data_IF_545757293120
#
_entry.id   IF_545757293120
#
_cell.length_a   1.000
_cell.length_b   1.000
_cell.length_c   1.000
_cell.angle_alpha   90.00
_cell.angle_beta   90.00
_cell.angle_gamma   90.00
#
_symmetry.space_group_name_H-M   'P 1'
#
loop_
_entity.id
_entity.type
_entity.pdbx_description
1 polymer ?
#
# COMPACT_ATOMS: atom_id res chain seq x y z
N UNK A 1 -33.19 -37.56 -48.54
CA UNK A 1 -33.02 -36.30 -47.91
C UNK A 1 -32.33 -36.90 -45.84
N UNK A 2 -30.93 -36.93 -46.18
CA UNK A 2 -30.63 -37.17 -44.59
C UNK A 2 -30.34 -35.99 -43.63
N UNK A 3 -31.59 -35.51 -42.86
CA UNK A 3 -31.74 -34.17 -41.65
C UNK A 3 -29.91 -34.75 -41.39
N UNK A 4 -29.18 -33.47 -41.02
CA UNK A 4 -28.36 -33.10 -40.33
C UNK A 4 -28.60 -32.65 -39.28
N UNK A 5 -28.40 -33.58 -38.25
CA UNK A 5 -28.90 -33.40 -36.42
C UNK A 5 -27.70 -31.91 -36.21
N UNK A 6 -28.03 -31.00 -35.89
CA UNK A 6 -27.22 -30.07 -35.54
C UNK A 6 -27.15 -29.71 -34.15
N UNK A 7 -25.91 -30.93 -33.73
CA UNK A 7 -25.47 -31.12 -32.35
C UNK A 7 -25.34 -29.49 -32.05
N UNK A 8 -25.52 -28.75 -31.54
CA UNK A 8 -25.82 -27.90 -30.33
C UNK A 8 -24.27 -28.10 -29.48
N UNK A 9 -23.00 -28.13 -29.23
CA UNK A 9 -22.04 -28.50 -28.83
C UNK A 9 -22.13 -27.21 -27.56
N UNK A 10 -23.14 -27.01 -26.70
CA UNK A 10 -23.71 -26.08 -25.86
C UNK A 10 -22.96 -26.77 -24.19
N UNK A 11 -20.88 -26.49 -24.60
CA UNK A 11 -20.58 -26.67 -23.16
C UNK A 11 -20.86 -26.06 -22.67
N UNK A 12 -21.64 -27.14 -21.41
CA UNK A 12 -22.40 -26.19 -19.99
C UNK A 12 -21.27 -26.28 -19.26
N UNK A 13 -20.93 -25.12 -19.52
CA UNK A 13 -19.93 -24.05 -18.53
C UNK A 13 -20.46 -24.22 -17.27
N UNK A 14 -20.10 -24.79 -16.19
CA UNK A 14 -20.13 -24.61 -14.67
C UNK A 14 -19.78 -22.99 -14.39
N UNK A 15 -20.24 -21.86 -13.95
CA UNK A 15 -19.71 -20.92 -13.77
C UNK A 15 -19.32 -20.87 -12.28
N UNK A 16 -19.91 -21.52 -11.27
CA UNK A 16 -19.64 -21.88 -10.17
C UNK A 16 -18.06 -22.18 -10.02
N UNK A 17 -17.47 -23.18 -10.96
CA UNK A 17 -16.05 -23.80 -11.05
C UNK A 17 -15.29 -22.60 -11.81
N UNK A 18 -15.74 -22.03 -12.53
CA UNK A 18 -14.78 -21.28 -13.23
C UNK A 18 -14.22 -20.04 -11.87
N UNK A 19 -15.47 -19.03 -11.37
CA UNK A 19 -15.27 -18.36 -10.21
C UNK A 19 -14.06 -18.97 -9.03
N UNK A 20 -14.18 -19.92 -8.62
CA UNK A 20 -13.60 -21.09 -7.93
C UNK A 20 -12.45 -21.40 -8.22
N UNK A 21 -11.91 -21.30 -9.74
CA UNK A 21 -10.41 -21.45 -10.28
C UNK A 21 -10.20 -20.19 -9.87
N UNK A 22 -10.59 -19.47 -10.31
CA UNK A 22 -9.87 -17.83 -10.67
C UNK A 22 -10.01 -17.13 -8.94
N UNK A 23 -10.77 -17.22 -8.51
CA UNK A 23 -10.52 -16.77 -7.10
C UNK A 23 -9.57 -17.38 -6.26
N UNK A 24 -8.98 -18.67 -6.12
CA UNK A 24 -8.11 -19.57 -5.82
C UNK A 24 -7.01 -19.05 -6.29
N UNK A 25 -6.66 -18.91 -7.92
CA UNK A 25 -5.37 -17.79 -8.36
C UNK A 25 -5.06 -16.64 -8.01
N UNK A 26 -6.59 -15.80 -7.74
CA UNK A 26 -6.32 -14.36 -7.32
C UNK A 26 -5.60 -14.86 -5.57
N UNK A 27 -6.32 -15.74 -4.93
CA UNK A 27 -5.64 -15.79 -3.57
C UNK A 27 -4.38 -16.57 -3.39
N UNK A 28 -3.75 -17.03 -4.16
CA UNK A 28 -2.60 -17.90 -4.32
C UNK A 28 -1.72 -16.75 -4.73
N UNK A 29 -1.85 -15.78 -5.40
CA UNK A 29 -1.00 -14.93 -6.48
C UNK A 29 -1.01 -13.74 -5.22
N UNK A 30 -1.78 -13.34 -4.48
CA UNK A 30 -1.81 -12.49 -3.36
C UNK A 30 -0.62 -12.74 -2.05
N UNK A 31 -0.96 -13.93 -1.86
CA UNK A 31 -0.05 -15.00 -0.83
C UNK A 31 1.39 -14.67 -1.14
N UNK A 32 1.92 -15.24 -2.44
CA UNK A 32 2.79 -15.34 -3.39
C UNK A 32 3.39 -14.04 -3.03
N UNK A 33 2.83 -13.26 -3.41
CA UNK A 33 2.74 -11.53 -2.97
C UNK A 33 3.31 -11.33 -2.00
N UNK A 34 2.41 -11.48 -1.24
CA UNK A 34 2.77 -11.22 0.41
C UNK A 34 4.30 -11.69 1.09
N UNK A 35 3.88 -13.25 0.40
CA UNK A 35 5.59 -13.85 0.88
C UNK A 35 6.67 -12.76 0.50
N UNK A 36 6.72 -12.90 -1.01
CA UNK A 36 8.01 -11.81 -1.23
C UNK A 36 7.86 -10.88 -0.71
N UNK A 37 6.55 -9.58 -0.84
CA UNK A 37 7.39 -8.50 0.48
C UNK A 37 7.77 -8.93 1.84
N UNK A 38 6.87 -9.60 2.12
CA UNK A 38 7.38 -9.82 3.65
C UNK A 38 9.19 -10.11 3.91
N UNK A 39 9.90 -10.50 2.60
CA UNK A 39 11.73 -10.48 2.43
C UNK A 39 11.91 -9.48 2.50
N UNK A 40 13.28 -9.24 3.04
CA UNK A 40 13.44 -9.15 4.54
C UNK A 40 12.74 -8.66 5.19
N UNK A 41 12.14 -9.49 6.84
CA UNK A 41 11.14 -9.23 7.40
C UNK A 41 12.26 -7.77 8.50
N UNK A 42 11.85 -6.46 8.60
CA UNK A 42 12.38 -5.64 9.23
C UNK A 42 11.33 -5.12 10.03
N UNK A 43 10.55 -6.03 10.84
CA UNK A 43 9.47 -5.11 11.75
C UNK A 43 9.95 -4.34 12.59
N UNK A 44 10.86 -4.16 12.48
CA UNK A 44 11.25 -2.89 13.87
C UNK A 44 11.27 -1.21 13.04
N UNK A 45 11.91 -1.76 11.87
CA UNK A 45 11.70 -0.27 11.02
C UNK A 45 10.40 0.46 10.68
N UNK A 46 10.17 1.55 11.02
CA UNK A 46 9.43 2.51 10.52
C UNK A 46 9.14 2.61 8.81
N UNK A 47 10.39 2.49 8.18
CA UNK A 47 10.04 2.55 6.94
C UNK A 47 10.02 1.45 6.10
N UNK A 48 9.74 0.47 6.78
CA UNK A 48 10.01 -1.00 5.93
C UNK A 48 8.12 -1.26 6.53
N UNK A 49 8.31 -0.89 7.29
CA UNK A 49 6.25 -0.73 7.58
C UNK A 49 5.21 -0.06 7.07
N UNK A 50 6.18 0.95 6.41
CA UNK A 50 5.20 1.84 5.80
C UNK A 50 5.50 1.68 3.97
N UNK A 51 6.90 1.26 3.92
CA UNK A 51 5.74 0.64 2.25
C UNK A 51 5.55 -0.66 2.41
N UNK A 52 5.53 -1.62 3.09
CA UNK A 52 4.92 -3.18 3.04
C UNK A 52 3.65 -2.69 2.95
N UNK A 53 2.66 -1.76 4.22
CA UNK A 53 1.41 -1.41 4.37
C UNK A 53 1.20 -0.82 2.89
N UNK A 54 1.50 0.13 2.34
CA UNK A 54 1.52 0.61 1.36
C UNK A 54 1.25 -0.30 -0.26
N UNK A 55 2.14 -1.42 -0.22
CA UNK A 55 2.26 -2.88 -1.17
C UNK A 55 0.85 -3.01 -0.60
N UNK A 56 0.88 -3.66 0.63
CA UNK A 56 0.04 -4.39 0.81
C UNK A 56 -1.47 -3.76 0.35
N UNK A 57 -1.82 -2.03 0.58
CA UNK A 57 -2.52 -1.59 0.53
C UNK A 57 -3.08 -1.65 -1.25
N UNK A 58 -1.85 -1.45 -1.85
CA UNK A 58 -2.03 -1.57 -3.61
C UNK A 58 -2.63 -3.18 -3.66
N UNK A 59 -2.42 -3.78 -3.43
CA UNK A 59 -1.92 -5.04 -3.64
C UNK A 59 -3.65 -5.82 -3.10
N UNK A 60 -4.31 -5.01 -2.16
CA UNK A 60 -5.62 -6.05 -1.45
C UNK A 60 -6.75 -6.03 -2.13
N UNK A 61 -6.85 -5.08 -3.46
CA UNK A 61 -8.09 -5.58 -4.20
C UNK A 61 -8.20 -6.98 -4.87
N UNK A 62 -6.69 -7.67 -5.11
CA UNK A 62 -6.76 -8.71 -5.45
C UNK A 62 -7.52 -10.03 -3.98
N UNK A 63 -7.06 -9.64 -3.08
CA UNK A 63 -7.67 -10.21 -2.04
C UNK A 63 -9.41 -9.98 -2.09
N UNK A 64 -10.16 -9.10 -1.95
CA UNK A 64 -10.93 -8.82 -2.12
C UNK A 64 -11.72 -9.63 -3.46
N UNK A 65 -11.22 -9.92 -4.16
CA UNK A 65 -11.57 -10.04 -5.24
C UNK A 65 -11.39 -11.70 -5.57
N UNK A 66 -10.58 -12.04 -5.24
CA UNK A 66 -10.26 -13.57 -4.72
C UNK A 66 -11.62 -14.08 -3.54
N UNK A 67 -11.61 -13.63 -2.51
CA UNK A 67 -12.41 -13.39 -1.59
C UNK A 67 -14.35 -13.67 -1.84
N UNK A 68 -14.17 -12.60 -2.49
CA UNK A 68 -15.61 -12.20 -3.15
C UNK A 68 -15.97 -13.86 -4.22
N UNK A 69 -15.21 -13.75 -5.27
CA UNK A 69 -15.51 -14.95 -5.93
C UNK A 69 -15.54 -16.58 -5.06
N UNK A 70 -14.64 -16.65 -4.20
CA UNK A 70 -14.89 -17.99 -3.27
C UNK A 70 -15.67 -17.99 -2.64
N UNK A 71 -16.01 -16.83 -2.25
CA UNK A 71 -17.60 -16.92 -1.31
C UNK A 71 -18.59 -17.21 -2.64
N UNK A 72 -19.09 -16.74 -3.46
CA UNK A 72 -19.62 -16.83 -4.66
C UNK A 72 -20.19 -18.35 -5.13
N UNK A 73 -18.81 -18.73 -5.05
CA UNK A 73 -18.53 -20.59 -6.10
C UNK A 73 -19.37 -21.24 -4.47
N UNK A 74 -19.18 -21.16 -3.22
CA UNK A 74 -19.17 -21.89 -2.03
C UNK A 74 -20.61 -21.17 -1.45
N UNK A 75 -21.34 -20.30 -1.84
CA UNK A 75 -22.64 -20.25 -1.32
C UNK A 75 -23.91 -21.44 -0.98
N UNK A 76 -23.75 -22.42 -1.38
CA UNK A 76 -24.61 -23.51 -1.13
C UNK A 76 -23.87 -24.49 0.25
N UNK A 77 -23.14 -24.13 0.24
CA UNK A 77 -21.93 -25.07 1.10
C UNK A 77 -22.36 -24.04 2.34
N UNK A 78 -23.47 -24.54 2.87
CA UNK A 78 -23.66 -23.76 4.74
C UNK A 78 -22.55 -23.49 5.63
N UNK A 79 -21.62 -24.87 5.87
CA UNK A 79 -20.68 -24.51 7.01
C UNK A 79 -19.59 -23.51 6.36
N UNK A 80 -19.08 -23.83 5.03
CA UNK A 80 -18.13 -23.10 4.43
C UNK A 80 -18.31 -22.08 4.41
N UNK A 81 -19.54 -21.03 3.88
CA UNK A 81 -19.97 -19.84 3.68
C UNK A 81 -19.73 -19.27 5.25
N UNK A 82 -19.90 -19.86 6.46
CA UNK A 82 -19.95 -19.12 7.74
C UNK A 82 -18.29 -18.94 7.55
N UNK A 83 -17.36 -20.31 7.79
CA UNK A 83 -16.37 -20.11 8.29
C UNK A 83 -15.40 -19.26 7.26
N UNK A 84 -16.10 -18.78 5.99
CA UNK A 84 -15.45 -18.02 4.94
C UNK A 84 -15.61 -16.34 5.41
N UNK A 85 -17.04 -16.29 5.63
CA UNK A 85 -17.45 -15.21 6.07
C UNK A 85 -16.93 -14.36 7.49
N UNK A 86 -16.59 -15.64 8.41
CA UNK A 86 -15.75 -14.66 9.75
C UNK A 86 -14.02 -14.64 9.10
N UNK A 87 -13.74 -15.53 8.20
CA UNK A 87 -12.76 -14.92 8.02
C UNK A 87 -12.33 -13.28 7.02
N UNK A 88 -12.96 -13.40 6.23
CA UNK A 88 -13.24 -12.00 5.51
C UNK A 88 -13.46 -10.90 6.93
N UNK A 89 -14.49 -11.20 8.11
CA UNK A 89 -14.71 -10.17 8.55
C UNK A 89 -13.72 -9.91 9.79
N UNK A 90 -12.93 -10.79 9.85
CA UNK A 90 -11.50 -11.15 10.76
C UNK A 90 -10.83 -10.25 10.07
N UNK A 91 -10.24 -10.34 8.95
CA UNK A 91 -9.83 -9.72 7.67
C UNK A 91 -10.03 -8.20 7.46
N UNK A 92 -11.03 -8.04 7.34
CA UNK A 92 -11.34 -6.17 7.11
C UNK A 92 -11.49 -5.51 8.13
N UNK A 93 -11.49 -6.30 9.59
CA UNK A 93 -11.29 -5.24 11.01
C UNK A 93 -9.52 -4.92 10.42
N UNK A 94 -8.83 -6.15 10.94
CA UNK A 94 -7.45 -6.01 10.67
C UNK A 94 -7.19 -5.14 9.72
N UNK A 95 -7.62 -5.23 8.66
CA UNK A 95 -7.27 -3.97 7.75
C UNK A 95 -7.69 -2.78 8.07
N UNK A 96 -8.83 -2.31 9.02
CA UNK A 96 -9.13 -0.95 9.21
C UNK A 96 -8.38 -0.52 10.52
N UNK A 97 -7.63 -1.46 11.09
CA UNK A 97 -6.81 -1.22 12.13
C UNK A 97 -5.63 -1.15 11.43
N UNK A 98 -4.82 -1.99 10.74
CA UNK A 98 -3.46 -1.55 9.86
C UNK A 98 -3.81 -0.24 9.14
N UNK A 99 -5.07 0.33 8.79
CA UNK A 99 -4.89 1.80 8.05
C UNK A 99 -4.67 2.91 9.39
N UNK A 100 -4.78 2.69 10.72
CA UNK A 100 -4.67 3.52 11.26
C UNK A 100 -3.14 3.44 11.94
N UNK A 101 -2.38 2.24 11.85
CA UNK A 101 -0.98 2.21 12.06
C UNK A 101 0.20 2.94 10.69
N UNK A 102 -0.48 2.74 9.63
CA UNK A 102 -0.30 3.06 8.45
C UNK A 102 0.02 4.85 8.56
N UNK A 103 -1.38 5.36 8.78
CA UNK A 103 -1.21 7.30 9.30
C UNK A 103 -0.08 7.61 10.28
N UNK A 104 -0.70 6.63 11.44
CA UNK A 104 1.09 7.30 12.31
C UNK A 104 2.22 7.03 11.78
N UNK A 105 2.25 5.74 11.22
CA UNK A 105 3.97 5.38 10.80
C UNK A 105 4.46 6.53 9.85
N UNK A 106 3.18 6.78 8.60
CA UNK A 106 3.18 7.88 8.13
C UNK A 106 3.72 9.12 8.28
N UNK A 107 3.46 9.60 9.40
CA UNK A 107 3.69 10.79 10.32
C UNK A 107 5.18 10.55 10.92
N UNK A 108 5.45 9.63 11.72
CA UNK A 108 6.69 9.16 11.99
C UNK A 108 7.98 9.45 10.57
N UNK A 109 7.95 8.70 9.67
CA UNK A 109 8.53 8.89 8.64
C UNK A 109 8.59 10.24 8.05
N UNK A 110 7.65 10.97 7.33
CA UNK A 110 7.37 12.53 7.38
C UNK A 110 8.42 13.31 8.26
N UNK A 111 8.46 13.33 9.76
CA UNK A 111 9.33 13.75 10.80
C UNK A 111 10.92 13.62 10.40
N UNK A 112 11.05 12.37 10.15
CA UNK A 112 12.34 11.57 10.43
C UNK A 112 13.15 12.11 8.89
N UNK A 113 12.31 12.54 8.03
CA UNK A 113 12.92 12.82 6.70
C UNK A 113 12.89 14.21 6.77
N UNK A 114 11.87 15.16 7.11
CA UNK A 114 12.40 16.55 7.25
C UNK A 114 13.13 16.81 8.30
N UNK A 115 13.10 16.22 9.66
CA UNK A 115 14.61 16.41 10.36
C UNK A 115 15.62 16.20 10.25
N UNK A 116 16.20 14.87 8.94
CA UNK A 116 17.49 14.23 8.37
C UNK A 116 17.15 15.70 7.32
N UNK A 117 16.85 15.76 6.91
CA UNK A 117 16.89 17.25 5.68
C UNK A 117 17.03 18.34 6.33
N UNK A 118 16.68 19.13 7.44
CA UNK A 118 17.14 20.20 8.13
C UNK A 118 18.54 20.08 8.98
N UNK A 119 18.67 19.10 9.47
CA UNK A 119 20.33 18.31 10.28
C UNK A 119 21.36 18.90 9.12
N UNK A 120 20.96 18.04 7.85
CA UNK A 120 22.18 18.38 7.02
C UNK A 120 22.36 19.94 5.98
N UNK A 121 21.07 20.26 6.02
CA UNK A 121 21.21 21.43 5.50
C UNK A 121 21.83 22.24 6.84
N UNK A 122 21.50 22.02 7.99
CA UNK A 122 22.15 23.28 8.91
C UNK A 122 23.82 22.82 8.81
N UNK A 123 24.18 21.39 8.55
CA UNK A 123 25.71 21.27 8.90
C UNK A 123 26.01 21.83 7.87
N UNK A 124 25.37 21.73 6.49
CA UNK A 124 25.93 22.54 4.98
C UNK A 124 26.31 23.69 4.97
N UNK A 125 25.38 24.58 5.56
CA UNK A 125 25.33 26.07 5.67
C UNK A 125 26.66 26.13 7.29
N UNK A 126 26.81 25.50 8.22
CA UNK A 126 27.81 26.18 8.88
C UNK A 126 29.04 25.62 8.22
N UNK A 127 29.05 24.82 7.06
CA UNK A 127 30.37 24.52 6.35
C UNK A 127 30.61 25.68 5.44
N UNK A 128 29.50 26.59 4.94
CA UNK A 128 29.82 27.42 4.18
C UNK A 128 30.02 28.79 4.83
N UNK A 129 29.55 28.81 6.31
CA UNK A 129 29.69 29.80 6.86
C UNK A 129 31.39 29.90 7.45
N UNK A 130 31.73 28.86 7.91
CA UNK A 130 33.20 28.55 8.32
C UNK A 130 33.98 28.74 7.18
N UNK A 131 33.80 28.31 5.89
CA UNK A 131 34.39 28.35 4.75
C UNK A 131 34.25 30.50 4.21
N UNK A 132 33.35 31.03 4.51
CA UNK A 132 33.35 32.44 4.38
C UNK A 132 33.99 33.60 5.46
N UNK A 133 33.74 33.16 6.34
CA UNK A 133 34.73 33.38 7.80
C UNK A 133 36.31 32.97 7.36
N UNK A 134 36.38 32.45 6.84
CA UNK A 134 38.05 31.72 6.91
C UNK A 134 38.61 32.21 5.10
N UNK A 135 38.59 33.46 4.57
CA UNK A 135 39.22 33.92 3.45
C UNK A 135 40.07 33.80 2.79
N UNK A 136 41.28 33.39 3.89
CA UNK A 136 42.89 33.34 3.57
C UNK A 136 43.09 31.99 2.72
N UNK A 137 42.03 30.78 2.71
CA UNK A 137 42.10 29.39 2.01
C UNK A 137 41.86 29.26 0.55
N UNK A 138 40.98 30.14 -0.03
CA UNK A 138 40.88 30.61 -1.32
C UNK A 138 40.61 31.87 -2.57
N UNK A 139 41.67 32.33 -2.99
CA UNK A 139 41.25 33.33 -3.73
C UNK A 139 40.33 33.48 -4.46
N UNK A 140 39.98 32.49 -4.97
CA UNK A 140 38.74 32.36 -6.27
C UNK A 140 37.41 32.50 -5.45
N UNK A 141 37.50 32.17 -4.00
CA UNK A 141 36.03 32.42 -3.74
C UNK A 141 35.03 33.51 -3.33
N UNK A 142 34.59 34.16 -3.93
CA UNK A 142 33.78 35.26 -3.55
C UNK A 142 32.72 35.40 -2.49
N UNK A 143 32.89 36.31 -1.72
CA UNK A 143 31.64 36.13 -0.96
C UNK A 143 30.25 36.27 -1.55
N UNK A 144 29.92 36.58 -2.82
CA UNK A 144 28.69 36.49 -3.49
C UNK A 144 28.58 35.16 -3.55
N UNK A 145 29.65 34.06 -4.30
CA UNK A 145 29.27 32.65 -4.46
C UNK A 145 28.74 31.98 -3.53
N UNK A 146 29.29 31.86 -2.22
CA UNK A 146 28.91 31.74 -0.99
C UNK A 146 27.35 32.06 -0.55
N UNK A 147 27.15 33.15 -0.42
CA UNK A 147 26.05 33.46 -0.21
C UNK A 147 24.74 32.96 -1.18
N UNK A 148 24.83 33.12 -2.76
CA UNK A 148 24.15 32.42 -4.08
C UNK A 148 24.74 30.63 -3.12
N UNK A 149 24.86 30.09 -2.83
CA UNK A 149 25.55 28.73 -2.47
C UNK A 149 24.39 28.84 -1.43
N UNK A 150 24.37 29.63 -0.03
CA UNK A 150 23.72 29.73 0.90
C UNK A 150 22.05 29.65 0.38
N UNK A 151 21.60 30.35 -0.42
CA UNK A 151 20.54 30.70 -1.08
C UNK A 151 19.96 29.52 -1.36
N UNK A 152 20.39 29.23 -2.32
CA UNK A 152 20.05 27.75 -3.23
C UNK A 152 20.02 26.35 -2.45
N UNK A 153 21.01 26.59 -1.47
CA UNK A 153 20.79 25.45 -0.26
C UNK A 153 19.86 25.23 0.45
N UNK A 154 19.35 26.42 0.85
CA UNK A 154 17.92 26.82 1.33
C UNK A 154 16.55 26.22 0.38
N UNK A 155 16.91 26.91 -0.37
CA UNK A 155 15.91 26.83 -1.72
C UNK A 155 15.64 25.30 -1.97
N UNK A 156 16.67 25.10 -2.27
CA UNK A 156 16.93 22.92 -2.21
C UNK A 156 16.40 22.30 -1.19
N UNK A 157 16.78 22.94 -0.11
CA UNK A 157 16.40 22.05 1.12
C UNK A 157 14.56 22.06 1.63
N UNK A 158 14.31 23.39 1.49
CA UNK A 158 12.56 24.03 1.30
C UNK A 158 11.88 23.14 0.29
N UNK A 159 12.76 23.14 -1.00
CA UNK A 159 11.87 22.15 -2.39
C UNK A 159 12.12 20.59 -1.68
N UNK A 160 13.18 20.40 -1.17
CA UNK A 160 13.07 18.51 -0.49
C UNK A 160 12.21 18.33 0.40
N UNK A 161 11.97 19.17 1.39
CA UNK A 161 11.13 19.57 3.06
C UNK A 161 9.65 19.78 2.48
N UNK A 162 9.24 20.28 1.22
CA UNK A 162 8.02 20.47 0.24
C UNK A 162 7.49 18.81 -0.53
N UNK A 163 8.75 18.55 -0.79
CA UNK A 163 8.45 17.40 -1.68
C UNK A 163 8.37 16.09 -0.98
N UNK A 164 9.01 15.86 -0.12
CA UNK A 164 8.83 14.51 1.08
C UNK A 164 7.32 15.04 1.91
N UNK A 165 7.31 16.07 2.06
CA UNK A 165 5.55 16.00 2.51
C UNK A 165 4.54 15.52 1.88
N UNK A 166 4.66 16.19 0.61
CA UNK A 166 3.95 15.89 -0.64
C UNK A 166 3.58 14.51 -1.14
N UNK A 167 4.82 13.77 -1.14
CA UNK A 167 5.10 12.30 -1.33
C UNK A 167 4.79 11.82 -0.43
N UNK A 168 4.95 11.56 0.76
CA UNK A 168 4.67 11.02 1.84
C UNK A 168 3.05 10.97 2.37
N UNK A 169 2.59 12.40 1.89
CA UNK A 169 1.05 12.82 2.08
C UNK A 169 0.15 12.05 1.22
N UNK A 170 0.81 12.32 -0.12
CA UNK A 170 0.02 11.19 -1.50
C UNK A 170 0.29 10.05 -1.31
N UNK A 171 1.35 9.36 -1.12
CA UNK A 171 1.44 7.84 -0.81
C UNK A 171 0.52 7.45 0.35
N UNK A 172 0.50 7.86 1.51
CA UNK A 172 0.16 7.69 3.18
C UNK A 172 -1.21 7.87 2.62
N UNK A 173 -2.53 8.80 1.76
CA UNK A 173 -3.58 8.68 1.83
C UNK A 173 -3.88 7.59 0.58
N UNK A 174 -2.96 7.55 -0.32
CA UNK A 174 -3.61 6.29 -1.47
C UNK A 174 -3.44 4.80 -0.76
N UNK A 175 -2.68 4.70 -0.08
CA UNK A 175 -2.65 3.75 0.63
C UNK A 175 -3.78 3.24 1.72
N UNK A 176 -4.21 4.13 2.70
CA UNK A 176 -4.49 3.96 3.71
C UNK A 176 -5.73 4.44 3.55
N UNK A 177 -6.34 4.74 1.67
CA UNK A 177 -7.44 4.80 1.14
C UNK A 177 -8.07 3.39 0.74
N UNK A 178 -6.91 2.67 0.33
CA UNK A 178 -7.06 1.64 -0.38
C UNK A 178 -7.34 0.68 1.48
N UNK A 179 -6.45 0.52 1.73
CA UNK A 179 -6.60 -0.78 3.17
C UNK A 179 -8.36 0.10 3.80
N UNK A 180 -8.65 1.04 3.84
CA UNK A 180 -10.21 1.22 4.65
C UNK A 180 -11.41 0.82 3.52
N UNK A 181 -11.08 1.23 2.09
CA UNK A 181 -11.85 0.73 1.33
C UNK A 181 -11.97 -1.15 1.36
N UNK A 182 -10.80 -1.55 1.28
CA UNK A 182 -10.76 -2.84 1.22
C UNK A 182 -11.59 -3.65 2.36
N UNK A 183 -11.10 -3.13 3.77
CA UNK A 183 -11.40 -3.44 5.03
C UNK A 183 -12.58 -3.11 5.47
N UNK A 184 -13.38 -2.25 4.79
CA UNK A 184 -14.92 -2.34 4.66
C UNK A 184 -15.81 -3.29 3.79
N UNK A 185 -15.09 -3.47 2.69
CA UNK A 185 -15.57 -4.25 1.23
C UNK A 185 -15.40 -5.83 1.81
N UNK A 186 -14.34 -5.97 3.09
CA UNK A 186 -14.46 -7.27 3.47
C UNK A 186 -15.42 -7.61 4.43
N UNK A 187 -15.79 -6.85 5.38
CA UNK A 187 -16.67 -6.54 6.63
C UNK A 187 -18.01 -6.43 5.87
N UNK A 188 -18.37 -5.77 4.89
CA UNK A 188 -19.37 -5.75 3.98
C UNK A 188 -19.78 -7.26 3.33
N UNK A 189 -18.95 -8.23 3.15
CA UNK A 189 -19.08 -9.67 1.96
C UNK A 189 -18.90 -10.45 3.51
N UNK A 190 -18.02 -10.45 4.50
CA UNK A 190 -18.15 -11.25 6.01
C UNK A 190 -19.98 -11.03 6.79
N UNK A 191 -20.17 -10.05 6.34
CA UNK A 191 -21.90 -9.61 7.17
C UNK A 191 -22.87 -10.46 6.45
N UNK A 192 -22.68 -9.91 4.89
CA UNK A 192 -23.47 -11.11 3.87
C UNK A 192 -23.53 -12.11 3.61
N UNK A 193 -22.00 -12.85 3.59
CA UNK A 193 -22.15 -14.58 3.96
C UNK A 193 -22.69 -14.91 5.30
N UNK A 194 -22.69 -14.35 6.38
CA UNK A 194 -22.99 -14.75 7.46
C UNK A 194 -24.59 -14.72 7.60
N UNK A 195 -25.52 -14.15 6.66
CA UNK A 195 -27.06 -13.58 7.07
C UNK A 195 -27.35 -15.10 7.02
N UNK A 196 -28.22 -15.69 7.63
CA UNK A 196 -28.69 -16.38 7.15
C UNK A 196 -30.01 -16.81 5.68
N UNK A 197 -30.37 -17.73 5.28
CA UNK A 197 -30.70 -17.40 3.48
C UNK A 197 -32.12 -16.98 4.48
N UNK A 198 -32.88 -16.03 3.13
CA UNK A 198 -34.51 -15.95 3.61
C UNK A 198 -34.90 -17.20 2.82
N UNK A 199 -36.21 -17.94 3.78
CA UNK A 199 -36.45 -18.92 3.15
C UNK A 199 -37.68 -18.15 2.50
#
# INVERSE_FOLDING_TARGET
MASISNQNFGVSYNPKGLCRIVGFACLAGFLVDMIVLTFPPALGNVEWRVGFLQQLGDRSIILLLGLALIMYSWIDIRPWRRKLALACLIIGVVFNLSSVLAIRDNLKVQEMAITNISTQASQLQTQIQKAQADPKANPNLTPERLEQAAQLLNSQANALKQNAKTSVLKNGISSVGNLVVVGLALIGLGQYGARPPKN
#
